data_IF_052125841515
#
_entry.id   IF_052125841515
#
_cell.length_a   1.000
_cell.length_b   1.000
_cell.length_c   1.000
_cell.angle_alpha   90.00
_cell.angle_beta   90.00
_cell.angle_gamma   90.00
#
_symmetry.space_group_name_H-M   'P 1'
#
loop_
_entity.id
_entity.type
_entity.pdbx_description
1 polymer ?
#
# COMPACT_ATOMS: atom_id res chain seq x y z
N UNK A 1 2.94 -11.08 24.84
CA UNK A 1 3.38 -10.91 23.89
C UNK A 1 3.85 -11.99 23.14
N UNK A 2 2.98 -13.09 22.18
CA UNK A 2 2.93 -14.23 21.85
C UNK A 2 2.00 -14.44 20.41
N UNK A 3 3.10 -14.58 19.19
CA UNK A 3 2.64 -15.06 18.15
C UNK A 3 1.55 -16.57 17.91
N UNK A 4 0.68 -16.24 17.53
CA UNK A 4 -0.18 -17.66 17.20
C UNK A 4 -0.44 -17.87 15.63
N UNK A 5 -0.02 -18.62 15.39
CA UNK A 5 -0.26 -18.95 13.74
C UNK A 5 -1.92 -19.40 13.28
N UNK A 6 -2.29 -18.66 12.45
CA UNK A 6 -3.19 -18.85 11.32
C UNK A 6 -2.95 -17.93 10.39
N UNK A 7 -2.35 -17.89 9.09
CA UNK A 7 -2.45 -17.86 7.88
C UNK A 7 -4.12 -18.16 7.33
N UNK A 8 -5.18 -17.27 7.84
CA UNK A 8 -6.02 -17.37 7.14
C UNK A 8 -6.47 -15.54 7.03
N UNK A 9 -6.25 -15.79 5.42
CA UNK A 9 -6.87 -13.93 4.93
C UNK A 9 -7.86 -13.69 5.38
N UNK A 10 -8.44 -13.12 6.14
CA UNK A 10 -9.72 -12.99 6.97
C UNK A 10 -9.36 -10.93 6.40
N UNK A 11 -10.72 -10.86 5.71
CA UNK A 11 -11.09 -9.11 5.84
C UNK A 11 -10.77 -8.81 6.93
N UNK A 12 -9.82 -7.83 7.14
CA UNK A 12 -9.24 -7.03 8.05
C UNK A 12 -8.33 -7.77 9.15
N UNK A 13 -7.62 -8.50 8.43
CA UNK A 13 -6.28 -9.09 8.97
C UNK A 13 -5.16 -8.31 9.32
N UNK A 14 -4.15 -8.12 9.76
CA UNK A 14 -2.68 -8.13 9.89
C UNK A 14 -2.21 -7.87 8.77
N UNK A 15 -1.64 -7.04 8.15
CA UNK A 15 -0.40 -7.36 6.85
C UNK A 15 0.77 -7.03 7.61
N UNK A 16 2.30 -7.52 6.31
CA UNK A 16 3.32 -6.74 7.01
C UNK A 16 3.24 -6.04 5.19
N UNK A 17 4.09 -4.92 5.33
CA UNK A 17 3.66 -3.98 4.52
C UNK A 17 5.28 -2.98 4.59
N UNK A 18 5.51 -3.25 3.49
CA UNK A 18 6.80 -2.41 3.31
C UNK A 18 6.54 -0.85 3.33
N UNK A 19 7.44 -0.25 3.96
CA UNK A 19 7.41 1.45 3.87
C UNK A 19 8.17 2.07 3.27
N UNK A 20 7.87 2.60 1.84
CA UNK A 20 8.81 3.08 0.96
C UNK A 20 8.83 5.05 1.11
N UNK A 21 10.03 5.59 1.07
CA UNK A 21 10.28 6.40 1.06
C UNK A 21 9.67 7.66 -0.27
N UNK A 22 8.88 8.35 -0.14
CA UNK A 22 8.22 9.34 -1.25
C UNK A 22 9.25 9.94 -2.35
N UNK A 23 10.42 10.33 -1.47
CA UNK A 23 11.10 11.01 -1.83
C UNK A 23 12.18 10.29 -2.89
N UNK A 24 12.23 8.89 -2.28
CA UNK A 24 13.17 7.83 -3.43
C UNK A 24 12.25 7.53 -4.59
N UNK A 25 11.39 7.40 -4.62
CA UNK A 25 10.35 7.03 -5.71
C UNK A 25 10.72 7.67 -7.29
N UNK A 26 10.90 6.73 -8.04
CA UNK A 26 10.96 7.37 -9.26
C UNK A 26 9.92 7.31 -10.17
N UNK A 27 9.45 8.47 -11.60
CA UNK A 27 9.12 8.22 -12.39
C UNK A 27 8.74 6.74 -13.18
N UNK A 28 8.29 5.62 -13.31
CA UNK A 28 7.77 4.48 -13.93
C UNK A 28 7.57 3.69 -12.68
N UNK A 29 7.89 3.85 -11.56
CA UNK A 29 7.74 3.07 -10.42
C UNK A 29 6.74 2.78 -9.86
N UNK A 30 6.37 1.36 -9.94
CA UNK A 30 5.09 0.92 -9.42
C UNK A 30 4.84 0.10 -8.35
N UNK A 31 3.86 0.11 -7.34
CA UNK A 31 4.16 -0.51 -6.08
C UNK A 31 2.67 -1.30 -5.83
N UNK A 32 2.91 -2.35 -5.50
CA UNK A 32 1.66 -2.80 -5.40
C UNK A 32 1.33 -2.89 -3.76
N UNK A 33 -0.14 -3.07 -3.44
CA UNK A 33 -0.38 -3.79 -1.85
C UNK A 33 -0.42 -4.56 -1.26
N UNK A 34 0.04 -5.23 0.04
CA UNK A 34 -0.42 -3.91 1.07
C UNK A 34 1.37 -3.26 1.05
N UNK A 35 1.24 -2.18 1.14
CA UNK A 35 2.52 -1.26 1.30
C UNK A 35 2.06 0.09 1.48
N UNK A 36 3.25 0.90 2.71
CA UNK A 36 2.97 2.28 2.92
C UNK A 36 4.07 3.05 2.01
N UNK A 37 3.46 4.49 1.84
CA UNK A 37 4.30 5.01 1.42
C UNK A 37 4.41 6.74 2.15
N UNK A 38 5.55 6.99 2.70
CA UNK A 38 5.63 7.83 3.25
C UNK A 38 6.05 9.13 3.01
N UNK A 39 5.52 10.42 2.91
CA UNK A 39 6.21 11.83 2.95
C UNK A 39 6.24 12.82 4.09
N UNK A 40 7.23 13.33 3.89
CA UNK A 40 7.03 14.54 5.25
C UNK A 40 5.89 15.25 5.45
N UNK A 41 4.84 15.33 5.07
CA UNK A 41 3.75 16.06 4.61
C UNK A 41 2.43 14.95 4.73
N UNK A 42 2.68 13.75 4.30
CA UNK A 42 1.46 13.29 4.26
C UNK A 42 1.79 11.33 4.43
N UNK A 43 0.87 10.63 4.17
CA UNK A 43 1.09 9.06 4.09
C UNK A 43 0.38 8.11 3.20
N UNK A 44 0.57 7.59 2.29
CA UNK A 44 -0.44 6.73 1.64
C UNK A 44 -0.20 5.08 1.61
N UNK A 45 -1.59 4.74 2.27
CA UNK A 45 -1.73 3.07 2.60
C UNK A 45 -2.25 2.87 0.91
N UNK A 46 -1.83 1.64 0.92
CA UNK A 46 -2.36 0.47 0.17
C UNK A 46 -2.61 -0.58 0.41
N UNK A 47 -4.12 -1.00 0.27
CA UNK A 47 -4.38 -1.88 0.80
C UNK A 47 -4.00 -3.18 0.06
N UNK A 48 -4.66 -4.52 0.67
CA UNK A 48 -4.39 -5.55 -0.72
C UNK A 48 -5.26 -5.08 -2.12
N UNK A 49 -4.65 -5.24 -3.08
CA UNK A 49 -5.37 -5.33 -4.30
C UNK A 49 -5.21 -3.72 -4.41
N UNK A 50 -4.94 -2.83 -3.72
CA UNK A 50 -4.71 -1.30 -4.78
C UNK A 50 -3.51 -1.52 -4.82
N UNK A 51 -2.69 -0.64 -5.74
CA UNK A 51 -1.77 0.13 -6.65
C UNK A 51 -1.46 1.08 -6.93
N UNK A 52 0.08 1.61 -6.62
CA UNK A 52 0.12 2.79 -7.02
C UNK A 52 1.43 2.87 -8.24
N UNK A 53 1.13 4.18 -9.18
CA UNK A 53 2.53 4.38 -9.83
C UNK A 53 3.00 6.04 -9.77
N UNK A 54 4.55 5.71 -10.11
CA UNK A 54 4.63 7.63 -10.13
C UNK A 54 4.88 7.69 -12.00
N UNK A 55 3.74 8.86 -12.10
CA UNK A 55 3.89 8.82 -13.48
C UNK A 55 5.03 9.93 -14.26
N UNK A 56 5.30 10.37 -15.13
CA UNK A 56 6.24 11.25 -15.39
C UNK A 56 6.35 12.23 -15.09
N UNK A 57 5.66 13.24 -14.39
CA UNK A 57 5.35 14.37 -13.51
C UNK A 57 5.94 14.17 -12.06
N UNK A 58 6.12 12.86 -11.54
CA UNK A 58 6.96 12.44 -10.22
C UNK A 58 5.21 12.35 -9.23
N UNK A 59 4.00 12.72 -9.84
CA UNK A 59 2.67 12.35 -9.26
C UNK A 59 2.70 10.56 -8.92
N UNK A 60 2.16 10.97 -7.67
CA UNK A 60 2.05 9.29 -6.76
C UNK A 60 0.34 8.76 -7.35
N UNK A 61 -0.25 8.34 -8.38
CA UNK A 61 -1.77 7.76 -9.19
C UNK A 61 -1.68 7.01 -8.18
N UNK A 62 -2.99 6.63 -7.44
CA UNK A 62 -3.58 5.44 -6.52
C UNK A 62 -4.25 4.72 -7.55
N UNK A 63 -4.78 3.65 -7.72
CA UNK A 63 -5.79 2.63 -7.79
C UNK A 63 -5.96 1.55 -6.79
N UNK A 64 -7.24 2.07 -6.66
CA UNK A 64 -7.58 1.39 -5.54
C UNK A 64 -8.54 -0.01 -6.49
N UNK A 65 -7.88 -0.90 -5.37
CA UNK A 65 -8.25 -2.26 -5.88
C UNK A 65 -10.14 -2.33 -5.34
N UNK A 66 -10.70 -3.56 -6.16
CA UNK A 66 -11.98 -4.10 -5.73
C UNK A 66 -12.14 -4.65 -4.16
N UNK A 67 -11.62 -3.68 -3.15
CA UNK A 67 -11.44 -4.01 -1.89
C UNK A 67 -12.79 -4.58 -1.37
N UNK A 68 -13.07 -5.53 -0.54
CA UNK A 68 -14.65 -5.84 -0.03
C UNK A 68 -15.64 -4.51 0.31
N UNK A 69 -16.36 -4.43 -0.41
CA UNK A 69 -17.49 -3.13 -0.11
C UNK A 69 -18.20 -3.35 1.40
N UNK A 70 -17.58 -2.94 2.54
CA UNK A 70 -18.42 -3.10 4.06
C UNK A 70 -19.73 -2.84 3.06
N UNK A 71 -20.61 -3.24 3.40
CA UNK A 71 -22.03 -2.92 3.47
C UNK A 71 -21.92 -3.04 5.32
#
# INVERSE_FOLDING_TARGET
>A
MYCGPSNSAKPGGWHDAPVWGRKFLLAGNHISGPAVIEELSSTALLHPGDYATVDAYGNLLVSVGQGDSHA
#
